data_IF_330187443301
#
_entry.id   IF_330187443301
#
_cell.length_a   1.000
_cell.length_b   1.000
_cell.length_c   1.000
_cell.angle_alpha   90.00
_cell.angle_beta   90.00
_cell.angle_gamma   90.00
#
_symmetry.space_group_name_H-M   'P 1'
#
loop_
_entity.id
_entity.type
_entity.pdbx_description
1 polymer ?
#
# COMPACT_ATOMS: atom_id res chain seq x y z
N UNK A 1 -0.71 -3.51 5.71
CA UNK A 1 -0.12 -3.50 6.12
C UNK A 1 1.07 -2.46 5.91
N UNK A 2 1.83 -1.01 6.10
CA UNK A 2 2.79 -0.40 5.97
C UNK A 2 4.06 -1.61 5.16
N UNK A 3 4.51 -1.32 4.28
CA UNK A 3 6.12 -1.98 3.53
C UNK A 3 7.55 -1.63 4.35
N UNK A 4 7.31 0.02 5.13
CA UNK A 4 8.07 0.18 5.86
C UNK A 4 7.66 0.30 6.92
N UNK A 5 8.88 -0.15 7.91
CA UNK A 5 8.27 -0.56 9.60
C UNK A 5 8.12 0.94 10.40
N UNK A 6 8.55 2.07 9.95
CA UNK A 6 8.47 3.31 10.13
C UNK A 6 7.52 3.48 9.75
N UNK A 7 6.70 3.65 9.40
CA UNK A 7 5.27 3.78 8.88
C UNK A 7 4.00 3.51 9.73
N UNK A 8 3.18 4.15 10.65
CA UNK A 8 1.85 3.93 11.01
C UNK A 8 1.00 4.16 10.96
N UNK A 9 -0.27 3.21 10.68
CA UNK A 9 -1.42 3.39 10.45
C UNK A 9 -2.01 4.52 11.86
N UNK A 10 -2.30 5.44 11.59
CA UNK A 10 -3.19 6.07 12.58
C UNK A 10 -4.67 6.00 12.48
N UNK A 11 -5.13 6.07 11.35
CA UNK A 11 -6.65 5.85 10.94
C UNK A 11 -6.91 5.95 9.29
N UNK A 12 -8.34 5.23 9.07
CA UNK A 12 -8.32 5.32 7.82
C UNK A 12 -10.24 5.53 7.18
N UNK A 13 -10.91 6.12 6.40
CA UNK A 13 -11.51 6.16 5.90
C UNK A 13 -12.20 5.78 4.53
N UNK A 14 -13.24 5.83 3.91
CA UNK A 14 -13.50 5.38 2.54
C UNK A 14 -12.60 5.91 1.46
N UNK A 15 -12.37 7.22 1.94
CA UNK A 15 -11.31 8.05 0.32
C UNK A 15 -10.65 8.51 1.03
N UNK A 16 -9.73 8.13 2.32
CA UNK A 16 -8.30 8.78 2.68
C UNK A 16 -8.26 8.12 3.90
N UNK A 17 -6.61 7.71 4.16
CA UNK A 17 -5.83 7.32 4.83
C UNK A 17 -4.71 8.16 5.99
N UNK A 18 -4.68 8.24 6.86
CA UNK A 18 -3.88 8.67 8.11
C UNK A 18 -2.83 7.83 8.00
N UNK A 19 -1.57 8.25 8.15
CA UNK A 19 -0.53 8.00 8.05
C UNK A 19 0.08 8.92 9.46
N UNK A 20 1.00 8.00 10.50
CA UNK A 20 2.31 8.38 10.88
C UNK A 20 3.32 8.13 10.26
N UNK A 21 4.44 9.29 9.90
CA UNK A 21 5.91 9.30 9.18
C UNK A 21 6.69 10.07 9.97
N UNK A 22 6.60 9.94 11.63
CA UNK A 22 7.93 10.77 12.29
C UNK A 22 9.40 10.08 12.16
N UNK A 23 9.11 9.32 12.54
CA UNK A 23 9.86 8.14 12.33
C UNK A 23 10.62 7.40 11.16
N UNK A 24 10.07 8.20 10.16
CA UNK A 24 10.97 7.89 8.53
C UNK A 24 11.73 9.03 7.98
N UNK A 25 13.33 8.34 7.99
CA UNK A 25 14.06 9.20 7.66
C UNK A 25 14.52 9.90 6.26
N UNK A 26 13.45 9.50 5.32
CA UNK A 26 13.59 10.01 4.36
C UNK A 26 12.52 11.42 3.05
N UNK A 27 13.28 12.32 3.16
CA UNK A 27 11.87 13.45 3.15
C UNK A 27 10.86 12.75 2.01
N UNK A 28 9.61 13.31 2.41
CA UNK A 28 8.42 13.04 1.65
C UNK A 28 7.65 13.81 1.20
N UNK A 29 7.47 13.96 -0.34
CA UNK A 29 6.55 15.15 -0.72
C UNK A 29 5.18 14.42 -1.73
N UNK A 30 4.31 15.74 -1.99
CA UNK A 30 3.22 15.44 -2.40
C UNK A 30 3.65 14.75 -3.92
N UNK A 31 2.94 13.83 -4.37
CA UNK A 31 3.40 12.59 -5.34
C UNK A 31 4.44 11.21 -5.36
N UNK A 32 4.83 11.30 -3.94
CA UNK A 32 5.54 10.00 -3.64
C UNK A 32 4.04 8.76 -3.56
N UNK A 33 5.17 7.67 -3.84
CA UNK A 33 4.34 6.45 -3.49
C UNK A 33 4.61 5.78 -2.22
N UNK A 34 2.93 5.49 -1.35
CA UNK A 34 3.21 4.58 -0.09
C UNK A 34 3.09 3.04 -0.60
N UNK A 35 3.72 2.30 -0.27
CA UNK A 35 3.52 0.87 -0.34
C UNK A 35 3.05 -0.22 1.05
N UNK A 36 1.92 -1.03 0.86
CA UNK A 36 1.61 -1.68 1.38
C UNK A 36 1.11 -3.15 0.90
N UNK A 37 2.14 -3.99 1.99
CA UNK A 37 1.34 -5.11 1.67
C UNK A 37 -0.56 -5.47 1.93
N UNK A 38 -0.94 -6.22 1.41
CA UNK A 38 -2.12 -6.80 0.89
C UNK A 38 -2.15 -8.01 2.50
N UNK A 39 -3.19 -7.83 3.16
CA UNK A 39 -3.71 -8.91 3.86
C UNK A 39 -4.69 -9.71 2.60
N UNK A 40 -5.29 -10.93 3.15
CA UNK A 40 -6.06 -11.46 2.50
C UNK A 40 -7.28 -10.90 2.52
N UNK A 41 -8.25 -10.40 3.32
CA UNK A 41 -9.29 -9.78 2.94
C UNK A 41 -9.07 -8.19 1.79
N UNK A 42 -8.59 -7.63 2.11
CA UNK A 42 -7.70 -6.56 1.76
C UNK A 42 -7.19 -6.84 -0.19
N UNK A 43 -6.72 -8.03 -0.26
CA UNK A 43 -6.26 -8.59 -1.54
C UNK A 43 -7.61 -9.36 -2.63
N UNK A 44 -8.77 -10.48 -1.70
CA UNK A 44 -9.85 -10.11 -2.59
C UNK A 44 -10.40 -8.79 -3.19
N UNK A 45 -10.65 -8.11 -2.09
CA UNK A 45 -11.18 -6.43 -2.64
C UNK A 45 -10.81 -5.77 -3.53
N UNK A 46 -9.22 -6.15 -3.54
CA UNK A 46 -8.53 -5.52 -4.75
C UNK A 46 -8.36 -5.75 -6.07
N UNK A 47 -8.39 -7.21 -5.96
CA UNK A 47 -8.88 -7.90 -6.85
C UNK A 47 -10.12 -8.63 -7.67
N UNK A 48 -11.61 -8.03 -6.41
CA UNK A 48 -12.66 -7.89 -7.61
C UNK A 48 -12.55 -6.85 -8.03
N UNK A 49 -12.08 -5.67 -7.69
CA UNK A 49 -12.17 -4.19 -7.48
C UNK A 49 -11.75 -3.59 -9.41
N UNK A 50 -12.92 -2.75 -10.14
CA UNK A 50 -12.53 -2.29 -11.47
C UNK A 50 -11.61 -1.29 -11.27
N UNK A 51 -11.45 -0.47 -10.41
CA UNK A 51 -10.32 0.83 -10.30
C UNK A 51 -9.03 0.57 -9.71
N UNK A 52 -9.37 -1.03 -9.66
CA UNK A 52 -7.53 -1.82 -9.15
C UNK A 52 -6.93 -1.88 -10.42
N UNK A 53 -5.82 -1.42 -10.54
CA UNK A 53 -4.95 -2.03 -11.81
C UNK A 53 -4.32 -3.63 -11.20
N UNK A 54 -4.09 -4.39 -12.05
CA UNK A 54 -3.58 -5.62 -11.80
C UNK A 54 -2.55 -5.94 -12.60
N UNK A 55 -1.00 -6.30 -12.18
CA UNK A 55 0.35 -6.43 -13.01
C UNK A 55 0.57 -7.73 -12.62
N UNK A 56 0.34 -8.85 -13.25
CA UNK A 56 1.02 -10.46 -13.17
C UNK A 56 2.59 -10.81 -13.62
N UNK A 57 3.09 -10.85 -12.93
CA UNK A 57 4.42 -11.20 -13.75
C UNK A 57 5.13 -12.97 -13.69
N UNK A 58 4.96 -13.23 -14.71
CA UNK A 58 5.27 -14.44 -15.40
C UNK A 58 6.71 -14.70 -14.75
N UNK A 59 7.17 -15.44 -13.81
CA UNK A 59 8.23 -15.94 -13.64
C UNK A 59 8.52 -16.89 -15.21
N UNK A 60 9.49 -16.57 -15.76
CA UNK A 60 10.14 -17.62 -17.08
C UNK A 60 11.03 -18.51 -15.78
N UNK A 61 10.45 -19.92 -16.52
CA UNK A 61 10.95 -21.07 -15.30
C UNK A 61 12.15 -21.34 -16.07
N UNK A 62 13.08 -21.22 -15.25
CA UNK A 62 14.73 -21.90 -15.23
C UNK A 62 14.46 -22.82 -16.46
#
# INVERSE_FOLDING_TARGET
VPMKKEVKIVGASSDHLIIDITDFKEEVKVGDEVKFRLNYPALLSATTSKYINKYFHRKEKK
#
